data_IF_931388021503
#
_entry.id   IF_931388021503
#
_cell.length_a   1.000
_cell.length_b   1.000
_cell.length_c   1.000
_cell.angle_alpha   90.00
_cell.angle_beta   90.00
_cell.angle_gamma   90.00
#
_symmetry.space_group_name_H-M   'P 1'
#
loop_
_entity.id
_entity.type
_entity.pdbx_description
1 polymer ?
#
# COMPACT_ATOMS: atom_id res chain seq x y z
N UNK A 1 -10.63 9.94 0.32
CA UNK A 1 -12.28 9.50 -0.58
C UNK A 1 -12.07 8.38 -1.54
N UNK A 2 -13.09 7.87 -1.90
CA UNK A 2 -13.47 6.05 -1.71
C UNK A 2 -12.80 6.35 -3.16
N UNK A 3 -11.63 5.04 -3.52
CA UNK A 3 -10.73 4.75 -4.31
C UNK A 3 -10.97 3.17 -5.22
N UNK A 4 -11.98 2.98 -4.90
CA UNK A 4 -11.87 1.42 -5.49
C UNK A 4 -13.56 1.02 -5.78
N UNK A 5 -14.33 2.15 -6.76
CA UNK A 5 -15.63 2.14 -6.81
C UNK A 5 -15.77 1.63 -8.01
N UNK A 6 -16.43 0.90 -8.85
CA UNK A 6 -17.26 0.94 -10.16
C UNK A 6 -18.47 1.58 -10.14
N UNK A 7 -18.78 2.86 -10.85
CA UNK A 7 -19.84 2.89 -10.64
C UNK A 7 -21.24 2.53 -12.28
N UNK A 8 -22.07 1.86 -11.82
CA UNK A 8 -22.61 0.91 -13.53
C UNK A 8 -23.77 2.14 -12.99
N UNK A 9 -24.48 1.97 -14.43
CA UNK A 9 -26.12 2.65 -14.62
C UNK A 9 -26.74 2.29 -16.18
N UNK A 10 -27.78 2.73 -15.80
CA UNK A 10 -28.37 2.04 -16.99
C UNK A 10 -27.95 2.70 -18.43
N UNK A 11 -28.26 2.44 -19.60
CA UNK A 11 -27.33 3.03 -20.43
C UNK A 11 -27.98 4.20 -20.90
N UNK A 12 -29.93 4.34 -20.61
CA UNK A 12 -30.68 5.76 -21.33
C UNK A 12 -30.41 6.49 -20.21
N UNK A 13 -29.44 6.28 -18.90
CA UNK A 13 -29.50 7.67 -18.21
C UNK A 13 -28.37 8.55 -18.81
N UNK A 14 -27.43 8.09 -19.12
CA UNK A 14 -25.91 8.44 -19.51
C UNK A 14 -26.59 8.93 -21.07
N UNK A 15 -27.24 10.29 -21.56
CA UNK A 15 -27.14 10.81 -23.05
C UNK A 15 -25.88 12.25 -23.64
N UNK A 16 -25.32 12.20 -22.32
CA UNK A 16 -23.93 13.42 -22.49
C UNK A 16 -22.65 12.31 -23.48
N UNK A 17 -21.75 13.38 -23.78
CA UNK A 17 -20.21 12.68 -24.11
C UNK A 17 -19.80 12.24 -23.26
N UNK A 18 -18.32 11.77 -23.41
CA UNK A 18 -17.28 10.67 -22.29
C UNK A 18 -16.96 12.08 -22.25
N UNK A 19 -16.59 12.12 -20.46
CA UNK A 19 -16.13 13.87 -20.12
C UNK A 19 -14.72 13.42 -20.46
N UNK A 20 -14.18 14.57 -19.69
CA UNK A 20 -12.74 14.63 -19.98
C UNK A 20 -12.09 13.96 -18.56
N UNK A 21 -10.91 13.49 -19.11
CA UNK A 21 -10.52 12.16 -17.87
C UNK A 21 -9.96 13.41 -16.70
N UNK A 22 -9.59 14.51 -16.48
CA UNK A 22 -10.07 15.23 -15.27
C UNK A 22 -10.92 15.16 -14.73
N UNK A 23 -11.99 15.15 -15.16
CA UNK A 23 -13.38 15.45 -14.81
C UNK A 23 -14.02 14.55 -14.68
N UNK A 24 -13.59 13.01 -14.97
CA UNK A 24 -14.23 11.70 -15.10
C UNK A 24 -14.95 10.97 -14.33
N UNK A 25 -14.16 11.41 -12.78
CA UNK A 25 -14.55 10.51 -11.73
C UNK A 25 -15.73 11.38 -10.91
N UNK A 26 -15.30 12.93 -11.00
CA UNK A 26 -16.78 13.90 -10.76
C UNK A 26 -17.81 13.51 -11.01
N UNK A 27 -17.64 13.18 -12.88
CA UNK A 27 -18.95 13.12 -13.24
C UNK A 27 -19.96 11.98 -13.18
N UNK A 28 -19.11 11.05 -12.90
CA UNK A 28 -19.57 9.53 -12.52
C UNK A 28 -20.15 9.56 -11.47
N UNK A 29 -19.31 9.70 -10.21
CA UNK A 29 -20.11 10.46 -9.18
C UNK A 29 -21.58 11.46 -8.73
N UNK A 30 -21.16 12.11 -9.76
CA UNK A 30 -22.91 13.37 -9.98
C UNK A 30 -23.93 12.12 -10.50
N UNK A 31 -23.33 11.61 -11.93
CA UNK A 31 -24.99 10.59 -11.63
C UNK A 31 -24.75 9.63 -11.19
N UNK A 32 -24.10 9.07 -10.01
CA UNK A 32 -24.85 7.94 -9.45
C UNK A 32 -25.50 9.11 -8.18
N UNK A 33 -24.91 9.77 -7.49
CA UNK A 33 -25.82 10.56 -6.95
C UNK A 33 -27.68 11.13 -7.13
N UNK A 34 -27.27 11.62 -8.90
CA UNK A 34 -28.72 12.08 -9.08
C UNK A 34 -29.68 10.94 -9.33
N UNK A 35 -29.04 9.74 -9.59
CA UNK A 35 -29.87 8.13 -10.11
C UNK A 35 -29.71 7.34 -8.89
N UNK A 36 -29.07 6.95 -8.25
CA UNK A 36 -29.53 6.32 -7.08
C UNK A 36 -30.16 5.78 -6.42
N UNK A 37 -31.45 6.70 -6.60
CA UNK A 37 -32.30 6.57 -5.47
C UNK A 37 -33.95 6.45 -7.00
N UNK A 38 -33.91 6.76 -8.19
CA UNK A 38 -34.43 6.28 -9.10
C UNK A 38 -34.53 5.13 -9.20
N UNK A 39 -35.56 4.83 -9.30
CA UNK A 39 -36.40 3.31 -10.34
C UNK A 39 -35.46 2.98 -11.28
N UNK A 40 -35.09 2.21 -11.88
CA UNK A 40 -34.62 2.12 -13.27
C UNK A 40 -36.17 1.97 -14.18
N UNK A 41 -36.01 2.29 -15.05
CA UNK A 41 -36.99 1.69 -16.60
C UNK A 41 -36.28 0.41 -17.26
N UNK A 42 -35.22 0.27 -17.24
CA UNK A 42 -34.42 -0.62 -17.82
C UNK A 42 -34.23 -2.01 -17.23
N UNK A 43 -33.77 -3.15 -18.54
CA UNK A 43 -33.41 -4.60 -17.34
C UNK A 43 -31.94 -4.74 -17.97
N UNK A 44 -31.05 -3.63 -18.20
CA UNK A 44 -29.67 -3.84 -18.57
C UNK A 44 -29.01 -4.18 -17.31
N UNK A 45 -29.18 -3.71 -16.46
CA UNK A 45 -28.07 -3.19 -15.19
C UNK A 45 -28.63 -4.98 -14.27
N UNK A 46 -30.05 -5.20 -14.61
CA UNK A 46 -30.32 -6.56 -13.60
C UNK A 46 -29.28 -7.38 -14.73
N UNK A 47 -29.76 -7.77 -16.29
CA UNK A 47 -29.41 -8.63 -17.07
C UNK A 47 -27.98 -8.95 -16.80
N UNK A 48 -27.09 -7.74 -16.63
CA UNK A 48 -25.70 -7.85 -15.83
C UNK A 48 -25.16 -8.63 -14.85
N UNK A 49 -26.13 -8.46 -13.88
CA UNK A 49 -25.85 -8.63 -12.67
C UNK A 49 -26.18 -10.61 -12.60
N UNK A 50 -27.23 -10.55 -13.29
CA UNK A 50 -27.62 -12.34 -13.49
C UNK A 50 -26.39 -12.68 -13.74
N UNK A 51 -25.97 -12.21 -15.88
CA UNK A 51 -25.30 -12.83 -16.11
C UNK A 51 -23.30 -12.70 -15.42
N UNK A 52 -22.95 -11.91 -14.45
CA UNK A 52 -21.90 -11.95 -13.80
C UNK A 52 -21.97 -12.81 -13.03
N UNK A 53 -23.17 -12.95 -11.89
CA UNK A 53 -23.48 -13.60 -10.86
C UNK A 53 -23.20 -15.13 -11.15
N UNK A 54 -24.07 -15.93 -12.68
CA UNK A 54 -23.95 -16.83 -13.26
C UNK A 54 -23.07 -17.72 -13.90
N UNK A 55 -22.21 -16.26 -14.25
CA UNK A 55 -20.20 -16.68 -14.35
C UNK A 55 -19.80 -17.13 -13.77
N UNK A 56 -19.99 -16.10 -11.94
CA UNK A 56 -18.79 -16.39 -11.28
C UNK A 56 -19.74 -17.45 -10.36
N UNK A 57 -20.82 -18.28 -10.41
CA UNK A 57 -21.33 -19.05 -9.66
C UNK A 57 -21.58 -20.24 -10.02
N UNK A 58 -20.83 -20.31 -11.66
CA UNK A 58 -20.97 -21.56 -12.98
C UNK A 58 -20.11 -22.92 -11.67
N UNK A 59 -21.02 -24.00 -11.80
CA UNK A 59 -19.65 -25.08 -11.14
C UNK A 59 -18.35 -25.60 -12.09
N UNK A 60 -18.81 -25.10 -13.28
CA UNK A 60 -17.56 -25.51 -14.25
C UNK A 60 -16.47 -24.26 -13.94
N UNK A 61 -16.52 -22.88 -13.72
CA UNK A 61 -15.67 -22.40 -12.91
C UNK A 61 -15.39 -21.60 -11.62
N UNK A 62 -15.92 -22.64 -10.77
CA UNK A 62 -15.64 -22.97 -9.21
C UNK A 62 -14.18 -22.78 -8.80
N UNK A 63 -13.26 -23.27 -9.71
CA UNK A 63 -11.80 -23.50 -9.63
C UNK A 63 -11.35 -22.16 -9.53
N UNK A 64 -12.16 -21.15 -10.13
CA UNK A 64 -11.24 -19.54 -10.97
C UNK A 64 -11.85 -18.53 -9.39
N UNK A 65 -12.96 -18.99 -8.75
CA UNK A 65 -13.19 -17.86 -7.66
C UNK A 65 -13.74 -18.35 -6.08
N UNK A 66 -13.30 -17.80 -5.42
CA UNK A 66 -13.50 -18.25 -3.84
C UNK A 66 -14.94 -18.38 -3.52
N UNK A 67 -15.26 -19.14 -2.50
CA UNK A 67 -16.40 -18.72 -1.89
C UNK A 67 -16.55 -17.73 -1.35
N UNK A 68 -15.64 -16.69 -0.98
CA UNK A 68 -15.63 -15.44 -0.61
C UNK A 68 -16.22 -14.39 -1.61
N UNK A 69 -15.80 -14.97 -3.00
CA UNK A 69 -16.31 -13.97 -4.27
C UNK A 69 -17.68 -14.12 -4.48
N UNK A 70 -17.85 -15.29 -4.16
CA UNK A 70 -19.92 -16.09 -4.55
C UNK A 70 -20.47 -15.31 -3.24
N UNK A 71 -20.35 -15.25 -2.23
CA UNK A 71 -20.83 -14.59 -1.38
C UNK A 71 -20.71 -13.18 -1.20
N UNK A 72 -19.89 -12.42 -2.06
CA UNK A 72 -19.53 -11.25 -2.29
C UNK A 72 -20.78 -10.91 -3.47
N UNK A 73 -20.75 -11.76 -4.91
CA UNK A 73 -22.17 -11.42 -5.66
C UNK A 73 -22.94 -11.94 -5.22
N UNK A 74 -23.18 -12.77 -3.91
CA UNK A 74 -24.63 -12.64 -3.36
C UNK A 74 -25.09 -11.82 -2.62
N UNK A 75 -24.19 -11.12 -1.98
CA UNK A 75 -24.65 -9.84 -1.61
C UNK A 75 -24.86 -9.02 -2.48
N UNK A 76 -24.38 -8.42 -3.57
CA UNK A 76 -24.54 -7.91 -4.35
C UNK A 76 -26.00 -7.95 -5.31
N UNK A 77 -26.29 -9.41 -5.48
CA UNK A 77 -27.82 -9.81 -5.44
C UNK A 77 -28.77 -9.30 -4.60
N UNK A 78 -28.22 -9.60 -3.15
CA UNK A 78 -29.12 -9.01 -2.36
C UNK A 78 -29.45 -7.76 -2.03
N UNK A 79 -28.53 -6.83 -2.75
CA UNK A 79 -28.11 -5.14 -2.75
C UNK A 79 -29.33 -4.96 -3.59
N UNK A 80 -29.10 -5.61 -4.71
CA UNK A 80 -30.13 -5.24 -5.75
C UNK A 80 -31.56 -5.58 -5.85
N UNK A 81 -32.23 -6.68 -4.90
CA UNK A 81 -33.35 -7.34 -4.85
C UNK A 81 -33.66 -6.80 -4.05
N UNK A 82 -33.65 -5.19 -2.98
CA UNK A 82 -34.17 -4.33 -2.37
C UNK A 82 -34.51 -3.51 -3.00
N UNK A 83 -34.14 -3.50 -4.41
CA UNK A 83 -34.78 -2.53 -5.39
C UNK A 83 -33.87 -2.11 -6.11
N UNK A 84 -33.93 -2.00 -7.48
CA UNK A 84 -33.33 -1.53 -8.49
C UNK A 84 -33.06 -0.21 -8.66
N UNK A 85 -32.10 0.91 -8.48
CA UNK A 85 -31.65 1.97 -8.95
C UNK A 85 -31.42 1.92 -10.07
N UNK A 86 -31.56 3.50 -11.20
CA UNK A 86 -30.77 3.57 -12.05
C UNK A 86 -29.67 3.41 -12.45
N UNK A 87 -28.73 3.18 -10.89
CA UNK A 87 -27.27 3.57 -10.86
C UNK A 87 -27.20 2.83 -9.57
N UNK A 88 -26.02 2.13 -9.69
CA UNK A 88 -25.31 1.33 -8.58
C UNK A 88 -23.74 1.72 -8.43
N UNK A 89 -23.44 1.99 -7.14
CA UNK A 89 -22.02 1.81 -6.93
C UNK A 89 -21.69 0.58 -6.54
N UNK A 90 -20.72 -0.46 -7.10
CA UNK A 90 -19.84 -1.18 -6.63
C UNK A 90 -18.60 -1.10 -5.86
N UNK A 91 -18.48 -1.25 -4.21
CA UNK A 91 -17.63 -1.85 -3.61
C UNK A 91 -17.22 -2.55 -3.49
N UNK A 92 -15.48 -2.61 -3.75
CA UNK A 92 -14.40 -4.21 -3.31
C UNK A 92 -14.53 -4.63 -4.50
N UNK A 93 -13.72 -4.62 -6.02
CA UNK A 93 -12.95 -5.68 -6.57
C UNK A 93 -11.55 -5.46 -5.99
N UNK A 94 -11.07 -4.82 -5.11
CA UNK A 94 -9.92 -4.59 -4.93
C UNK A 94 -9.09 -5.95 -3.76
N UNK A 95 -9.67 -6.46 -3.58
CA UNK A 95 -9.10 -7.56 -2.65
C UNK A 95 -9.14 -9.26 -3.14
N UNK A 96 -10.04 -9.11 -4.06
CA UNK A 96 -10.13 -10.06 -4.97
C UNK A 96 -9.64 -9.94 -6.79
N UNK A 97 -9.37 -8.99 -6.89
CA UNK A 97 -8.92 -8.56 -8.02
C UNK A 97 -7.12 -9.27 -8.30
N UNK A 98 -6.38 -9.19 -7.67
CA UNK A 98 -5.73 -10.15 -7.93
C UNK A 98 -5.18 -11.59 -8.66
N UNK A 99 -6.77 -11.83 -8.97
CA UNK A 99 -7.05 -12.95 -9.73
C UNK A 99 -7.94 -12.15 -11.42
N UNK A 100 -7.48 -12.16 -12.23
CA UNK A 100 -7.73 -11.67 -13.73
C UNK A 100 -8.85 -12.35 -13.90
N UNK A 101 -9.38 -12.75 -13.59
CA UNK A 101 -10.26 -13.48 -13.20
C UNK A 101 -11.78 -12.83 -13.25
N UNK A 102 -12.18 -12.29 -12.11
CA UNK A 102 -13.12 -11.70 -12.07
C UNK A 102 -13.57 -10.65 -12.89
N UNK A 103 -12.38 -9.69 -12.84
CA UNK A 103 -12.23 -8.16 -13.76
C UNK A 103 -12.87 -9.00 -15.56
N UNK A 104 -12.16 -9.78 -15.87
CA UNK A 104 -13.03 -10.45 -16.89
C UNK A 104 -14.17 -10.83 -17.22
N UNK A 105 -14.45 -11.50 -16.31
CA UNK A 105 -16.14 -11.53 -16.18
C UNK A 105 -17.04 -10.44 -15.92
N UNK A 106 -16.41 -9.45 -15.15
CA UNK A 106 -16.53 -8.22 -15.41
C UNK A 106 -16.78 -7.55 -16.97
N UNK A 107 -15.69 -7.31 -17.44
CA UNK A 107 -15.92 -6.82 -19.15
C UNK A 107 -16.52 -7.76 -19.98
N UNK A 108 -16.08 -9.02 -19.49
CA UNK A 108 -16.75 -9.91 -20.80
C UNK A 108 -18.86 -9.58 -20.84
N UNK A 109 -19.38 -9.52 -19.03
CA UNK A 109 -20.55 -9.37 -18.95
C UNK A 109 -20.86 -7.90 -19.22
N UNK A 110 -20.10 -6.89 -19.17
CA UNK A 110 -20.61 -5.20 -19.84
C UNK A 110 -20.54 -5.83 -20.86
N UNK A 111 -19.75 -6.29 -22.07
CA UNK A 111 -19.40 -6.28 -23.40
C UNK A 111 -21.01 -7.08 -24.08
N UNK A 112 -21.56 -7.94 -23.15
CA UNK A 112 -22.53 -8.58 -23.63
C UNK A 112 -23.79 -8.19 -23.20
N UNK A 113 -23.74 -7.40 -21.92
CA UNK A 113 -25.24 -6.93 -22.02
C UNK A 113 -25.22 -5.65 -22.26
N UNK A 114 -24.07 -4.57 -22.23
CA UNK A 114 -24.08 -3.43 -23.00
C UNK A 114 -24.55 -2.91 -21.72
N UNK A 115 -24.01 -2.87 -20.51
CA UNK A 115 -24.16 -1.95 -19.40
C UNK A 115 -23.53 -0.86 -19.24
N UNK A 116 -23.67 0.58 -18.84
CA UNK A 116 -23.11 1.90 -18.65
C UNK A 116 -22.52 1.42 -17.40
N UNK A 117 -20.78 1.92 -17.53
CA UNK A 117 -19.94 2.14 -16.36
C UNK A 117 -18.57 3.22 -16.33
N UNK A 118 -18.18 3.48 -15.73
CA UNK A 118 -17.41 4.42 -15.19
C UNK A 118 -16.28 3.43 -14.20
N UNK A 119 -15.05 2.94 -14.26
CA UNK A 119 -14.23 2.83 -13.67
C UNK A 119 -12.74 3.02 -13.59
N UNK A 120 -12.39 3.90 -12.29
CA UNK A 120 -11.79 5.49 -11.81
C UNK A 120 -10.22 4.19 -11.79
N UNK A 121 -9.84 2.90 -11.58
CA UNK A 121 -8.34 2.90 -11.34
C UNK A 121 -8.08 3.05 -12.82
N UNK A 122 -8.80 2.84 -13.77
CA UNK A 122 -7.90 2.71 -15.52
C UNK A 122 -8.81 3.97 -16.25
N UNK A 123 -9.44 4.78 -15.83
CA UNK A 123 -10.25 6.18 -16.10
C UNK A 123 -11.19 5.45 -17.40
N UNK A 124 -12.12 4.40 -17.45
CA UNK A 124 -12.26 3.03 -18.79
C UNK A 124 -13.70 3.98 -18.34
N UNK A 125 -14.60 3.89 -19.57
CA UNK A 125 -16.02 4.59 -19.60
C UNK A 125 -16.69 3.58 -20.64
N UNK A 126 -17.93 3.15 -20.33
CA UNK A 126 -18.81 2.74 -21.30
C UNK A 126 -19.98 3.43 -21.28
N UNK A 127 -20.83 3.93 -21.76
CA UNK A 127 -22.24 4.51 -22.38
C UNK A 127 -22.68 3.30 -23.21
N UNK A 128 -23.50 2.38 -22.84
CA UNK A 128 -23.82 1.13 -23.95
C UNK A 128 -23.02 0.52 -25.12
N UNK A 129 -23.82 -0.23 -25.80
CA UNK A 129 -23.59 -0.78 -26.89
C UNK A 129 -23.23 0.63 -28.08
N UNK A 130 -23.26 1.79 -28.42
CA UNK A 130 -22.95 2.32 -29.07
C UNK A 130 -21.81 3.59 -28.70
N UNK A 131 -21.49 3.83 -27.61
CA UNK A 131 -20.27 4.55 -26.74
C UNK A 131 -18.65 4.16 -26.36
N UNK A 132 -18.50 3.29 -26.05
CA UNK A 132 -17.38 2.90 -25.83
C UNK A 132 -16.54 3.37 -26.74
N UNK A 133 -15.25 3.98 -26.90
CA UNK A 133 -14.41 4.22 -27.90
C UNK A 133 -13.77 2.79 -28.40
N UNK A 134 -14.22 2.73 -29.31
CA UNK A 134 -14.20 1.29 -30.42
C UNK A 134 -13.41 0.33 -30.06
N UNK A 135 -12.32 0.31 -29.46
CA UNK A 135 -11.67 -0.45 -28.23
C UNK A 135 -10.62 -0.50 -27.30
N UNK A 136 -12.13 0.09 -26.35
CA UNK A 136 -11.15 0.44 -25.12
C UNK A 136 -11.53 -0.71 -24.11
N UNK A 137 -12.54 -1.36 -24.39
CA UNK A 137 -12.77 -2.72 -23.57
C UNK A 137 -11.90 -3.32 -24.06
N UNK A 138 -12.25 -3.82 -25.53
CA UNK A 138 -11.36 -4.76 -26.35
C UNK A 138 -9.72 -4.85 -25.88
N UNK A 139 -9.09 -3.62 -25.70
CA UNK A 139 -7.70 -3.28 -25.67
C UNK A 139 -7.60 -3.70 -24.00
N UNK A 140 -8.36 -3.06 -22.98
CA UNK A 140 -8.23 -3.58 -21.99
C UNK A 140 -8.58 -5.12 -21.90
N UNK A 141 -9.54 -5.37 -22.32
CA UNK A 141 -9.06 -7.17 -22.57
C UNK A 141 -8.22 -8.10 -23.04
N UNK A 142 -7.65 -7.26 -23.95
CA UNK A 142 -6.27 -7.68 -24.44
C UNK A 142 -5.65 -8.93 -23.37
N UNK A 143 -5.02 -7.94 -22.24
CA UNK A 143 -3.99 -8.46 -21.19
C UNK A 143 -4.87 -9.89 -20.90
N UNK A 144 -6.30 -9.70 -20.74
CA UNK A 144 -6.68 -10.77 -20.02
C UNK A 144 -7.87 -11.62 -20.37
N UNK A 145 -7.72 -11.45 -22.04
CA UNK A 145 -8.38 -12.31 -22.44
C UNK A 145 -7.55 -13.87 -23.19
N UNK A 146 -5.68 -13.05 -23.11
CA UNK A 146 -5.07 -13.74 -23.86
C UNK A 146 -4.20 -14.49 -22.64
N UNK A 147 -4.09 -14.35 -21.31
CA UNK A 147 -4.12 -15.28 -20.49
C UNK A 147 -4.40 -16.76 -20.04
N UNK A 148 -4.31 -17.57 -19.90
CA UNK A 148 -5.17 -18.52 -19.59
C UNK A 148 -5.59 -18.46 -18.03
N UNK A 149 -7.04 -18.62 -17.86
CA UNK A 149 -7.74 -18.66 -16.43
C UNK A 149 -6.53 -19.36 -15.35
N UNK A 150 -6.08 -18.76 -14.25
CA UNK A 150 -5.26 -19.68 -13.52
C UNK A 150 -5.83 -20.21 -12.54
N UNK A 151 -6.66 -21.30 -12.90
CA UNK A 151 -6.74 -22.65 -11.47
C UNK A 151 -6.78 -22.29 -10.10
N UNK A 152 -7.44 -21.22 -9.23
CA UNK A 152 -7.48 -21.09 -8.00
C UNK A 152 -7.14 -22.36 -7.16
N UNK A 153 -5.75 -22.76 -7.30
CA UNK A 153 -5.07 -23.84 -6.04
C UNK A 153 -4.96 -23.68 -4.88
N UNK A 154 -6.45 -24.21 -4.04
CA UNK A 154 -6.20 -24.20 -2.67
C UNK A 154 -5.54 -25.02 -2.40
N UNK A 155 -4.09 -24.34 -2.56
CA UNK A 155 -3.16 -25.13 -2.29
C UNK A 155 -2.72 -24.09 -0.30
N UNK A 156 -2.91 -24.98 0.42
CA UNK A 156 -1.88 -24.20 1.56
C UNK A 156 -0.80 -23.48 1.27
N UNK A 157 -0.56 -22.20 1.05
CA UNK A 157 0.51 -22.08 1.05
C UNK A 157 1.88 -22.65 1.43
N UNK A 158 2.43 -23.63 0.41
CA UNK A 158 3.43 -24.19 0.25
C UNK A 158 4.37 -22.78 0.06
N UNK A 159 5.20 -22.26 0.78
CA UNK A 159 5.61 -21.20 0.21
C UNK A 159 6.51 -21.29 -1.32
N UNK A 160 6.22 -20.70 -2.23
CA UNK A 160 7.27 -20.75 -3.56
C UNK A 160 8.77 -21.58 -2.37
N UNK A 161 8.79 -22.54 -3.20
CA UNK A 161 10.01 -22.92 -2.45
C UNK A 161 11.08 -22.04 -3.16
N UNK A 162 11.65 -21.51 -2.03
CA UNK A 162 12.70 -20.40 -2.37
C UNK A 162 14.04 -21.06 -2.91
N UNK A 163 13.48 -20.64 -4.21
CA UNK A 163 15.12 -20.74 -4.93
C UNK A 163 15.78 -19.58 -4.94
N UNK A 164 16.57 -20.03 -3.69
CA UNK A 164 17.85 -19.20 -3.53
C UNK A 164 18.89 -19.87 -4.51
N UNK A 165 19.05 -19.33 -5.58
CA UNK A 165 19.71 -20.10 -6.75
C UNK A 165 21.39 -19.83 -6.06
N UNK A 166 22.03 -20.45 -6.75
CA UNK A 166 23.17 -20.12 -7.15
C UNK A 166 24.01 -18.78 -7.27
N UNK A 167 24.26 -18.20 -6.66
CA UNK A 167 24.46 -16.90 -6.27
C UNK A 167 26.08 -16.62 -6.92
N UNK A 168 26.08 -15.98 -7.75
CA UNK A 168 27.19 -15.58 -8.30
C UNK A 168 27.73 -14.48 -7.86
N UNK A 169 28.92 -14.32 -7.31
CA UNK A 169 29.14 -13.22 -6.74
C UNK A 169 29.62 -12.05 -7.60
N UNK A 170 29.22 -10.61 -7.73
CA UNK A 170 29.14 -9.55 -8.37
C UNK A 170 30.68 -9.30 -8.49
N UNK A 171 31.23 -9.01 -10.01
CA UNK A 171 32.65 -8.47 -9.81
C UNK A 171 32.46 -6.83 -9.76
N UNK A 172 31.28 -6.51 -10.74
CA UNK A 172 30.86 -5.08 -10.61
C UNK A 172 29.67 -4.61 -10.26
N UNK A 173 29.48 -3.03 -10.05
CA UNK A 173 28.39 -2.18 -9.36
C UNK A 173 26.77 -2.80 -10.46
N UNK A 174 27.56 -3.23 -11.91
CA UNK A 174 26.13 -3.19 -12.57
C UNK A 174 25.79 -4.59 -12.73
N UNK A 175 26.88 -5.35 -12.17
CA UNK A 175 26.39 -6.77 -11.74
C UNK A 175 25.74 -6.80 -10.53
N UNK A 176 26.12 -6.29 -9.60
CA UNK A 176 25.78 -6.66 -8.58
C UNK A 176 24.21 -5.84 -8.60
N UNK A 177 23.63 -4.47 -9.28
CA UNK A 177 22.65 -4.27 -9.69
C UNK A 177 22.13 -5.05 -10.47
N UNK A 178 21.96 -5.51 -11.52
CA UNK A 178 21.23 -6.77 -11.86
C UNK A 178 20.51 -7.68 -11.83
N UNK A 179 21.61 -8.06 -9.90
CA UNK A 179 21.19 -8.75 -9.44
C UNK A 179 20.34 -8.90 -8.08
N UNK A 180 20.27 -7.74 -7.79
CA UNK A 180 19.31 -7.06 -6.65
C UNK A 180 17.76 -6.62 -7.59
N UNK A 181 17.83 -6.02 -8.87
CA UNK A 181 16.70 -5.91 -9.42
C UNK A 181 16.22 -6.99 -9.82
N UNK A 182 16.99 -8.09 -10.47
CA UNK A 182 16.18 -9.50 -10.84
C UNK A 182 15.66 -10.09 -9.38
N UNK A 183 16.31 -10.04 -8.33
CA UNK A 183 15.78 -10.66 -6.78
C UNK A 183 14.96 -9.42 -6.75
N UNK A 184 14.46 -8.56 -6.50
CA UNK A 184 13.30 -7.94 -6.27
C UNK A 184 11.85 -8.08 -7.18
N UNK A 185 12.44 -8.22 -8.36
CA UNK A 185 11.32 -8.41 -9.65
C UNK A 185 10.77 -10.22 -9.15
N UNK A 186 11.62 -11.07 -8.68
CA UNK A 186 11.21 -12.58 -8.53
C UNK A 186 10.18 -12.53 -6.90
N UNK A 187 10.51 -11.68 -5.72
CA UNK A 187 9.92 -12.02 -4.73
C UNK A 187 8.61 -11.66 -4.69
N UNK A 188 7.95 -12.44 -3.89
CA UNK A 188 6.34 -12.73 -3.74
C UNK A 188 5.64 -10.97 -3.30
N UNK A 189 6.81 -10.46 -2.25
CA UNK A 189 5.85 -8.94 -1.42
C UNK A 189 6.65 -7.99 -2.67
N UNK A 190 7.63 -8.11 -3.32
CA UNK A 190 8.23 -6.94 -4.11
C UNK A 190 8.14 -6.58 -5.56
N UNK A 191 8.12 -7.95 -6.11
CA UNK A 191 7.70 -8.23 -7.45
C UNK A 191 6.59 -6.97 -8.37
N UNK A 192 5.15 -6.59 -7.33
CA UNK A 192 4.57 -5.50 -7.91
C UNK A 192 4.52 -3.95 -7.21
N UNK A 193 5.83 -4.20 -6.96
CA UNK A 193 6.04 -2.62 -6.08
C UNK A 193 7.11 -1.98 -7.53
N UNK A 194 6.55 -0.59 -7.48
CA UNK A 194 7.97 -0.02 -8.26
C UNK A 194 9.23 0.40 -8.17
N UNK A 195 9.98 -0.33 -9.17
CA UNK A 195 11.51 -0.39 -8.53
C UNK A 195 11.92 0.90 -9.59
N UNK A 196 12.57 1.97 -8.92
CA UNK A 196 13.64 2.60 -9.37
C UNK A 196 15.37 2.87 -8.45
N UNK A 197 15.88 2.63 -9.70
CA UNK A 197 17.56 2.72 -9.48
C UNK A 197 17.90 4.02 -10.15
N UNK A 198 19.04 4.22 -9.29
CA UNK A 198 19.57 5.40 -9.30
C UNK A 198 21.37 5.33 -9.16
N UNK A 199 22.13 6.30 -9.83
CA UNK A 199 22.90 6.06 -9.67
C UNK A 199 23.65 7.23 -8.36
N UNK A 200 23.09 7.71 -7.59
CA UNK A 200 22.90 8.41 -6.39
C UNK A 200 21.52 8.71 -5.63
N UNK A 201 22.07 9.20 -4.34
CA UNK A 201 21.19 9.58 -3.13
C UNK A 201 20.01 9.91 -3.81
N UNK A 202 18.65 9.36 -3.27
CA UNK A 202 17.73 9.71 -3.49
C UNK A 202 16.44 9.19 -2.75
N UNK A 203 15.72 9.97 -2.58
CA UNK A 203 14.36 9.94 -0.96
C UNK A 203 13.09 10.24 -1.54
N UNK A 204 12.57 9.89 -2.19
CA UNK A 204 10.92 10.39 -2.41
C UNK A 204 9.95 10.96 -1.12
N UNK A 205 10.55 10.54 -0.43
CA UNK A 205 9.70 11.21 0.89
C UNK A 205 10.38 12.14 2.02
N UNK A 206 11.73 12.14 1.85
CA UNK A 206 12.45 13.16 2.50
C UNK A 206 13.59 13.86 1.00
N UNK A 207 13.05 15.02 0.16
CA UNK A 207 13.87 15.20 -0.86
C UNK A 207 14.64 16.40 -0.53
N UNK A 208 15.45 16.38 0.79
CA UNK A 208 16.87 16.99 1.22
C UNK A 208 17.89 16.79 0.70
N UNK A 209 18.58 17.22 -0.26
CA UNK A 209 19.87 16.78 -0.42
C UNK A 209 19.27 16.21 -1.66
N UNK A 210 18.26 15.82 -2.14
CA UNK A 210 17.66 15.28 -3.65
C UNK A 210 18.47 16.17 -4.65
N UNK A 211 19.04 15.56 -5.74
CA UNK A 211 19.20 16.30 -6.95
C UNK A 211 17.90 15.94 -8.19
N UNK A 212 17.86 17.61 -8.89
CA UNK A 212 15.99 17.59 -9.67
C UNK A 212 16.08 16.28 -11.05
N UNK A 213 17.37 15.27 -10.80
CA UNK A 213 17.10 14.48 -11.93
C UNK A 213 18.01 13.08 -11.81
N UNK A 214 17.71 12.24 -11.19
CA UNK A 214 18.50 11.74 -10.47
C UNK A 214 18.74 10.51 -11.42
N UNK A 215 18.17 10.26 -12.73
CA UNK A 215 18.05 9.66 -13.69
C UNK A 215 19.32 10.09 -14.80
N UNK A 216 19.84 11.08 -14.81
CA UNK A 216 20.66 11.37 -15.86
C UNK A 216 22.17 11.91 -15.00
N UNK A 217 21.99 10.96 -13.19
CA UNK A 217 23.47 11.58 -12.85
C UNK A 217 24.37 10.14 -13.36
N UNK A 218 25.83 11.13 -13.13
CA UNK A 218 27.29 10.23 -13.64
C UNK A 218 27.24 9.31 -12.30
N UNK A 219 27.54 8.33 -13.26
CA UNK A 219 27.91 6.58 -12.40
C UNK A 219 29.49 6.74 -11.68
N UNK A 220 28.56 6.85 -10.32
CA UNK A 220 29.76 7.10 -9.14
C UNK A 220 30.30 5.97 -8.62
N UNK A 221 29.52 4.65 -9.24
CA UNK A 221 29.74 3.23 -8.06
C UNK A 221 28.52 3.69 -7.13
N UNK A 222 27.63 4.19 -7.33
CA UNK A 222 26.28 4.33 -5.71
C UNK A 222 25.81 3.75 -6.46
N UNK A 223 24.74 2.62 -6.33
CA UNK A 223 23.27 2.05 -6.42
C UNK A 223 22.44 2.58 -5.50
N UNK A 224 20.95 3.24 -5.94
CA UNK A 224 20.25 3.80 -4.82
C UNK A 224 18.96 2.66 -5.59
N UNK A 225 18.28 1.91 -4.59
CA UNK A 225 17.03 1.12 -5.00
C UNK A 225 16.25 1.88 -4.36
N UNK A 226 14.96 2.11 -5.03
CA UNK A 226 13.79 2.43 -4.25
C UNK A 226 12.57 1.68 -4.68
N UNK A 227 12.43 1.33 -3.69
CA UNK A 227 10.92 0.56 -3.98
C UNK A 227 9.94 1.13 -2.96
N UNK A 228 8.34 1.64 -4.29
CA UNK A 228 7.78 2.47 -3.95
C UNK A 228 6.78 1.96 -4.33
N UNK A 229 5.32 2.53 -3.58
CA UNK A 229 4.01 1.83 -2.88
C UNK A 229 3.31 3.04 -2.97
N UNK A 230 1.97 3.53 -2.87
CA UNK A 230 1.23 4.30 -3.24
C UNK A 230 -0.53 3.41 -2.37
N UNK A 231 -0.64 3.44 -1.21
CA UNK A 231 -2.04 3.22 -0.71
C UNK A 231 -2.85 3.96 0.46
N UNK A 232 -4.01 4.02 -0.17
CA UNK A 232 -4.85 4.89 0.71
C UNK A 232 -3.89 6.42 1.19
N UNK A 233 -3.35 6.82 0.50
CA UNK A 233 -3.06 8.30 1.25
C UNK A 233 -1.92 7.93 2.05
N UNK A 234 -0.93 6.21 2.13
CA UNK A 234 0.18 6.21 2.62
C UNK A 234 1.47 6.40 1.30
N UNK A 235 2.27 6.65 1.10
CA UNK A 235 3.30 6.64 0.15
C UNK A 235 4.86 5.56 1.00
N UNK A 236 5.05 4.22 0.86
CA UNK A 236 6.14 3.16 1.41
C UNK A 236 7.15 3.48 0.58
N UNK A 237 8.20 3.42 0.85
CA UNK A 237 9.47 3.52 0.05
C UNK A 237 10.57 2.28 1.20
N UNK A 238 10.64 1.50 0.74
CA UNK A 238 12.02 0.58 0.84
C UNK A 238 13.32 1.12 -0.06
N UNK A 239 13.65 1.77 0.93
CA UNK A 239 15.18 1.91 0.24
C UNK A 239 16.74 1.42 0.46
N UNK A 240 17.12 0.61 -0.47
CA UNK A 240 18.42 0.11 -0.02
C UNK A 240 19.65 1.12 -0.74
N UNK A 241 20.62 0.94 -0.47
CA UNK A 241 21.87 2.00 -0.87
C UNK A 241 23.26 0.58 -0.57
N UNK A 242 23.68 0.82 -1.90
CA UNK A 242 25.09 -0.12 -2.03
C UNK A 242 25.71 0.97 -2.71
N UNK A 243 27.09 1.44 -1.93
CA UNK A 243 28.22 2.07 -2.30
C UNK A 243 29.48 1.39 -2.61
N UNK A 244 29.25 0.02 -2.03
CA UNK A 244 30.42 -0.66 -3.08
C UNK A 244 30.28 -2.54 -2.94
N UNK A 245 30.94 -3.12 -2.91
CA UNK A 245 30.62 -4.53 -3.28
C UNK A 245 31.19 -4.93 -1.53
N UNK A 246 31.91 -4.57 -0.92
CA UNK A 246 32.77 -5.10 0.13
C UNK A 246 31.92 -3.96 1.29
N UNK A 247 31.57 -3.44 1.29
CA UNK A 247 30.39 -2.37 2.49
C UNK A 247 28.89 -3.10 2.66
N UNK A 248 28.51 -3.56 3.54
CA UNK A 248 27.27 -4.15 3.53
C UNK A 248 26.10 -2.40 3.15
N UNK A 249 24.83 -2.99 2.49
CA UNK A 249 24.09 -2.14 1.94
C UNK A 249 23.38 -1.98 3.15
N UNK A 250 22.76 -0.35 2.88
CA UNK A 250 21.99 0.50 4.15
C UNK A 250 20.70 0.42 3.27
N UNK A 251 19.97 -0.24 4.83
CA UNK A 251 18.53 -0.44 4.16
C UNK A 251 17.73 0.65 5.20
N UNK A 252 16.74 1.06 4.69
CA UNK A 252 15.77 1.59 5.39
C UNK A 252 14.20 1.89 4.67
N UNK A 253 13.37 1.27 5.70
CA UNK A 253 11.67 1.84 5.45
C UNK A 253 11.33 2.74 5.88
N UNK A 254 10.23 3.47 4.97
CA UNK A 254 10.18 4.90 5.19
C UNK A 254 8.39 4.84 5.09
N UNK A 255 7.64 5.10 5.47
CA UNK A 255 6.31 5.46 5.27
C UNK A 255 5.63 6.70 5.79
N UNK A 256 5.19 7.37 4.66
CA UNK A 256 4.76 8.73 4.58
C UNK A 256 2.95 9.32 4.25
N UNK A 257 2.22 8.98 6.02
CA UNK A 257 1.09 9.00 6.06
C UNK A 257 0.39 10.86 6.02
N UNK A 258 0.94 11.64 5.56
CA UNK A 258 0.42 13.39 5.69
C UNK A 258 -0.95 12.70 5.46
N UNK A 259 -0.71 12.47 3.87
CA UNK A 259 -1.97 12.52 2.84
C UNK A 259 -3.51 11.93 3.62
N UNK A 260 -2.89 10.75 4.63
CA UNK A 260 -4.26 9.79 5.10
C UNK A 260 -4.54 10.49 6.32
N UNK A 261 -4.14 11.71 7.03
CA UNK A 261 -4.72 12.18 8.22
C UNK A 261 -4.62 13.53 8.16
N UNK A 262 -4.03 13.86 7.23
CA UNK A 262 -4.31 15.87 7.14
C UNK A 262 -4.40 16.69 5.51
N UNK A 263 -5.80 16.62 5.85
CA UNK A 263 -6.64 17.21 4.71
C UNK A 263 -5.38 18.12 3.88
N UNK A 264 -5.30 18.40 2.52
CA UNK A 264 -4.76 19.39 1.91
C UNK A 264 -4.52 20.34 2.22
N UNK A 265 -5.51 21.37 2.76
CA UNK A 265 -5.81 22.54 2.87
C UNK A 265 -5.09 22.93 4.17
N UNK A 266 -5.18 21.84 4.78
CA UNK A 266 -4.42 21.85 6.43
C UNK A 266 -2.94 21.42 6.74
N UNK A 267 -2.11 20.50 5.47
CA UNK A 267 -0.83 20.43 5.48
C UNK A 267 0.35 21.61 5.62
N UNK A 268 -0.12 22.55 5.20
CA UNK A 268 0.70 23.81 5.36
C UNK A 268 1.10 24.08 6.59
N UNK A 269 -0.37 23.76 7.76
CA UNK A 269 -0.05 24.19 8.79
C UNK A 269 0.90 23.24 9.97
N UNK A 270 1.07 21.96 9.07
CA UNK A 270 2.19 20.93 9.54
C UNK A 270 3.30 21.61 9.73
N UNK A 271 4.27 21.94 10.39
CA UNK A 271 5.62 22.63 9.82
C UNK A 271 6.59 21.02 9.55
N UNK A 272 6.10 19.91 9.64
CA UNK A 272 6.53 18.49 9.02
C UNK A 272 5.76 17.69 8.68
N UNK A 273 6.06 16.64 7.70
CA UNK A 273 4.80 15.88 7.03
C UNK A 273 5.00 14.25 8.70
N UNK A 274 3.91 13.65 8.34
CA UNK A 274 3.69 12.43 9.30
C UNK A 274 4.62 11.64 8.29
N UNK A 275 6.10 11.35 8.90
CA UNK A 275 6.74 10.28 7.87
C UNK A 275 7.01 9.47 9.28
N UNK A 276 6.69 8.30 9.26
CA UNK A 276 7.24 6.88 9.90
C UNK A 276 8.53 6.72 9.05
N UNK A 277 10.02 5.82 9.86
CA UNK A 277 11.22 5.44 9.28
C UNK A 277 11.37 3.94 10.52
N UNK A 278 11.70 2.67 9.79
CA UNK A 278 12.21 1.52 10.47
C UNK A 278 13.58 1.57 9.26
N UNK A 279 14.29 0.94 10.56
CA UNK A 279 15.68 0.69 10.14
C UNK A 279 15.59 -1.43 10.77
N UNK A 280 16.42 -2.02 9.64
CA UNK A 280 16.42 -3.21 10.44
C UNK A 280 17.15 -3.40 11.68
N UNK A 281 18.05 -2.61 11.90
CA UNK A 281 19.06 -2.31 12.97
C UNK A 281 18.24 -2.01 14.19
N UNK A 282 17.11 -1.36 14.07
CA UNK A 282 15.59 -0.78 15.28
C UNK A 282 14.80 -2.12 15.61
N UNK A 283 15.29 -3.44 14.70
CA UNK A 283 14.28 -4.41 15.50
C UNK A 283 15.27 -5.63 16.10
N UNK A 284 14.58 -5.92 17.30
CA UNK A 284 15.59 -6.75 17.99
C UNK A 284 14.89 -8.24 18.43
N UNK A 285 16.01 -8.80 18.70
CA UNK A 285 15.17 -10.28 19.20
C UNK A 285 15.09 -9.97 20.74
N UNK A 286 13.90 -10.19 21.15
CA UNK A 286 13.57 -9.99 22.86
C UNK A 286 14.08 -11.40 23.86
N UNK A 287 15.38 -11.28 23.63
CA UNK A 287 16.31 -12.15 24.28
C UNK A 287 15.76 -11.93 26.12
N UNK A 288 15.63 -12.50 26.85
CA UNK A 288 15.63 -11.99 28.32
C UNK A 288 16.92 -12.15 28.60
N UNK A 289 17.06 -10.67 29.09
CA UNK A 289 18.11 -9.98 30.17
C UNK A 289 19.19 -9.31 29.25
N UNK A 290 19.45 -8.49 29.42
CA UNK A 290 20.57 -7.06 29.56
C UNK A 290 21.41 -7.07 28.93
N UNK A 291 21.20 -5.98 27.75
CA UNK A 291 23.02 -5.36 26.90
C UNK A 291 23.11 -5.54 25.90
N UNK A 292 22.91 -6.61 25.39
CA UNK A 292 23.04 -6.46 24.14
C UNK A 292 21.83 -7.30 23.25
N UNK A 293 21.02 -6.03 22.66
CA UNK A 293 19.95 -6.30 22.26
C UNK A 293 20.40 -6.49 20.49
N UNK A 294 20.42 -8.45 19.84
CA UNK A 294 21.24 -8.18 18.79
C UNK A 294 20.17 -7.91 17.49
N UNK A 295 20.31 -7.19 16.19
CA UNK A 295 19.57 -7.16 15.53
C UNK A 295 18.26 -8.57 15.25
N UNK A 296 17.22 -8.15 15.12
CA UNK A 296 16.36 -9.85 14.46
C UNK A 296 16.84 -9.52 12.58
N UNK A 297 16.99 -9.16 12.05
CA UNK A 297 17.55 -8.84 10.83
C UNK A 297 19.07 -8.76 10.51
N UNK A 298 19.84 -9.49 10.19
CA UNK A 298 21.17 -9.46 10.07
C UNK A 298 21.74 -9.45 8.68
N UNK A 299 21.11 -7.75 8.74
CA UNK A 299 21.34 -7.19 7.25
C UNK A 299 22.92 -6.65 6.65
N UNK A 300 24.17 -7.56 7.34
CA UNK A 300 25.63 -6.70 7.79
C UNK A 300 26.03 -8.47 6.89
N UNK A 301 27.32 -7.69 6.13
CA UNK A 301 28.08 -8.49 4.99
C UNK A 301 29.02 -8.07 4.01
N UNK A 302 30.04 -8.26 3.52
CA UNK A 302 30.88 -8.18 2.32
C UNK A 302 30.56 -9.01 1.54
N UNK A 303 29.84 -8.26 0.03
CA UNK A 303 29.81 -9.46 -0.96
C UNK A 303 30.49 -10.24 -1.26
N UNK A 304 31.64 -10.42 -0.53
CA UNK A 304 32.75 -11.39 -0.81
C UNK A 304 32.79 -12.61 -0.99
N UNK A 305 31.66 -13.38 -0.67
CA UNK A 305 31.36 -14.72 -0.97
C UNK A 305 29.97 -14.59 -1.18
N UNK A 306 29.65 -16.18 -2.33
CA UNK A 306 28.37 -16.55 -2.56
C UNK A 306 27.60 -16.26 -1.16
N UNK A 307 27.80 -17.23 0.03
CA UNK A 307 27.41 -17.14 1.07
C UNK A 307 27.07 -16.33 2.05
N UNK A 308 28.11 -15.16 1.66
CA UNK A 308 27.35 -13.88 2.63
C UNK A 308 25.79 -13.32 1.84
N UNK A 309 26.44 -13.35 0.26
CA UNK A 309 25.56 -12.80 -0.59
C UNK A 309 23.89 -13.56 -0.42
N UNK A 310 24.08 -15.13 -0.26
CA UNK A 310 22.86 -15.54 0.28
C UNK A 310 22.20 -15.75 1.24
N UNK A 311 22.81 -14.82 2.38
CA UNK A 311 23.04 -14.86 3.77
C UNK A 311 21.91 -13.50 4.02
N UNK A 312 22.93 -11.93 3.25
CA UNK A 312 22.10 -11.26 3.24
C UNK A 312 20.33 -10.97 2.39
N UNK A 313 20.47 -11.85 1.33
CA UNK A 313 18.74 -12.13 0.72
C UNK A 313 18.48 -13.05 1.67
N UNK A 314 18.42 -13.70 2.45
CA UNK A 314 17.66 -14.63 3.23
C UNK A 314 17.44 -13.36 4.12
N UNK A 315 18.19 -12.71 5.17
CA UNK A 315 17.72 -11.94 5.94
C UNK A 315 16.83 -10.70 5.44
N UNK A 316 17.30 -9.95 4.07
CA UNK A 316 16.15 -8.94 3.52
C UNK A 316 14.77 -9.07 3.43
N UNK A 317 14.77 -10.57 2.51
CA UNK A 317 13.34 -11.55 2.35
C UNK A 317 12.42 -11.06 4.11
N UNK A 318 13.14 -11.46 4.90
CA UNK A 318 12.95 -11.86 6.14
C UNK A 318 12.34 -10.43 6.60
N UNK A 319 12.78 -9.36 6.38
CA UNK A 319 12.89 -8.44 7.18
C UNK A 319 12.22 -7.63 6.06
N UNK A 320 11.71 -7.45 4.78
CA UNK A 320 10.83 -7.57 4.10
C UNK A 320 9.33 -8.19 4.29
N UNK A 321 9.04 -8.97 4.56
CA UNK A 321 7.81 -10.17 4.88
C UNK A 321 8.06 -9.52 6.33
N UNK A 322 8.20 -9.22 7.05
CA UNK A 322 8.30 -8.20 8.37
C UNK A 322 7.48 -7.02 8.51
N UNK A 323 7.86 -6.34 7.26
CA UNK A 323 7.41 -4.82 7.36
C UNK A 323 5.83 -5.00 6.80
N UNK A 324 5.92 -6.09 5.59
CA UNK A 324 5.05 -5.76 4.53
C UNK A 324 3.83 -6.88 5.81
N UNK A 325 4.22 -7.17 6.30
CA UNK A 325 3.28 -8.51 7.51
C UNK A 325 2.32 -7.31 8.45
N UNK A 326 3.19 -6.44 8.86
CA UNK A 326 3.04 -5.96 10.22
C UNK A 326 2.24 -4.40 9.76
N UNK A 327 2.92 -3.75 8.59
CA UNK A 327 2.89 -2.31 8.15
C UNK A 327 2.46 -1.78 6.84
N UNK A 328 2.52 -3.65 5.93
CA UNK A 328 1.76 -3.17 4.79
C UNK A 328 0.78 -2.83 4.59
N UNK A 329 -0.10 -2.47 3.28
CA UNK A 329 -1.52 -2.28 3.48
C UNK A 329 -2.55 -1.46 4.08
N UNK A 330 -1.78 -0.48 4.72
CA UNK A 330 -1.98 0.66 5.65
C UNK A 330 -2.71 0.27 7.04
N UNK A 331 -1.75 -1.00 7.43
CA UNK A 331 -2.06 -1.68 8.85
C UNK A 331 -1.15 -0.52 9.87
N UNK A 332 -1.80 0.70 10.12
CA UNK A 332 -1.53 1.54 11.29
C UNK A 332 -1.74 1.37 12.48
N UNK A 333 -2.76 0.61 12.50
CA UNK A 333 -2.66 0.33 13.95
C UNK A 333 -1.82 -1.08 14.50
N UNK A 334 -1.23 -1.65 13.93
CA UNK A 334 -0.13 -2.43 14.08
C UNK A 334 1.04 -0.93 14.72
N UNK A 335 1.24 -0.46 13.86
CA UNK A 335 2.01 1.22 14.19
C UNK A 335 1.93 1.51 15.47
N UNK A 336 0.44 1.81 15.86
CA UNK A 336 -0.45 2.31 16.73
C UNK A 336 -0.06 1.30 18.32
N UNK A 337 0.04 0.02 18.06
CA UNK A 337 0.02 -0.85 19.00
C UNK A 337 1.49 -1.13 19.86
N UNK A 338 2.46 -0.60 18.61
CA UNK A 338 4.19 -0.86 18.89
C UNK A 338 4.22 0.34 20.27
N UNK A 339 3.66 1.66 19.06
CA UNK A 339 3.71 2.60 20.23
C UNK A 339 3.00 2.56 21.68
N UNK A 340 2.00 2.03 22.01
CA UNK A 340 1.29 1.87 23.25
C UNK A 340 2.29 0.58 24.04
N UNK A 341 3.30 -0.05 23.31
CA UNK A 341 4.48 -0.94 23.85
C UNK A 341 4.22 -2.39 23.52
N UNK A 342 3.14 -2.53 22.61
CA UNK A 342 2.20 -3.55 22.43
C UNK A 342 3.30 -4.52 20.98
N UNK A 343 4.15 -5.20 21.16
CA UNK A 343 5.34 -5.69 20.00
C UNK A 343 4.88 -7.05 19.89
N UNK A 344 5.68 -7.21 18.43
CA UNK A 344 5.10 -8.91 18.00
C UNK A 344 6.20 -9.65 18.70
N UNK A 345 5.47 -11.15 19.03
CA UNK A 345 6.03 -12.19 19.72
C UNK A 345 7.42 -12.08 19.51
N UNK A 346 8.06 -12.18 20.52
CA UNK A 346 9.55 -12.15 20.73
C UNK A 346 10.17 -11.42 19.83
N UNK A 347 9.43 -10.04 19.27
CA UNK A 347 10.79 -9.04 19.17
C UNK A 347 10.47 -7.95 19.72
N UNK A 348 11.64 -6.86 20.10
CA UNK A 348 11.41 -5.79 20.06
C UNK A 348 11.87 -4.64 19.04
N UNK A 349 10.84 -3.74 19.34
CA UNK A 349 11.17 -2.48 18.16
C UNK A 349 11.42 -1.22 19.21
N UNK A 350 12.30 -0.64 18.81
CA UNK A 350 12.84 0.53 18.97
C UNK A 350 12.50 2.25 18.54
N UNK A 351 11.60 2.39 18.87
CA UNK A 351 10.76 3.50 18.25
C UNK A 351 11.49 4.35 18.89
N UNK A 352 11.29 5.62 18.12
CA UNK A 352 12.24 6.79 18.16
C UNK A 352 10.72 7.91 18.93
N UNK A 353 11.17 8.38 20.10
CA UNK A 353 10.08 8.93 20.85
C UNK A 353 9.12 10.06 20.14
N UNK A 354 9.38 10.41 18.87
CA UNK A 354 9.13 11.43 17.91
C UNK A 354 7.98 10.71 17.29
N UNK A 355 7.94 9.34 17.14
CA UNK A 355 7.07 8.11 16.19
C UNK A 355 6.01 8.21 17.30
N UNK A 356 6.50 7.50 18.83
CA UNK A 356 5.93 7.05 19.45
C UNK A 356 4.87 8.66 19.58
N UNK A 357 4.66 9.63 20.52
CA UNK A 357 3.99 10.74 20.56
C UNK A 357 3.29 11.07 19.38
N UNK A 358 3.87 11.25 17.96
CA UNK A 358 2.83 11.79 16.80
C UNK A 358 1.84 9.83 16.51
N UNK A 359 2.39 8.81 16.83
CA UNK A 359 1.13 7.87 16.98
C UNK A 359 0.01 7.92 18.01
N UNK A 360 0.31 8.40 19.35
CA UNK A 360 -0.27 9.09 20.45
C UNK A 360 -1.17 9.58 19.95
N UNK A 361 -0.86 11.43 19.57
CA UNK A 361 -1.45 12.13 18.84
C UNK A 361 -2.61 11.47 17.80
N UNK A 362 -2.11 10.91 16.88
CA UNK A 362 -2.78 10.28 16.02
C UNK A 362 -3.90 9.57 16.64
N UNK A 363 -3.99 8.70 17.70
CA UNK A 363 -4.97 8.46 18.39
C UNK A 363 -5.60 8.88 19.52
N UNK A 364 -5.81 10.00 19.29
CA UNK A 364 -6.60 10.96 20.38
C UNK A 364 -6.61 10.63 21.76
N UNK A 365 -5.35 10.41 21.52
CA UNK A 365 -4.89 9.66 23.44
C UNK A 365 -4.32 11.09 24.30
N UNK A 366 -5.04 11.96 24.78
CA UNK A 366 -4.25 13.38 25.36
C UNK A 366 -3.27 12.77 26.33
N UNK A 367 -4.11 12.02 27.35
CA UNK A 367 -3.53 11.59 28.74
C UNK A 367 -1.90 10.94 28.38
N UNK A 368 -2.20 9.96 27.70
CA UNK A 368 -1.31 8.64 27.31
C UNK A 368 -0.22 9.93 26.84
N UNK A 369 -0.08 10.86 25.53
CA UNK A 369 0.97 11.82 25.06
C UNK A 369 1.42 12.28 26.15
N UNK A 370 0.54 12.76 26.87
CA UNK A 370 1.30 13.71 28.29
C UNK A 370 2.28 13.14 28.84
N UNK A 371 1.78 11.92 29.18
CA UNK A 371 2.38 10.80 30.07
C UNK A 371 4.19 10.62 29.53
N UNK A 372 3.65 10.27 28.42
CA UNK A 372 4.96 10.00 27.46
C UNK A 372 5.73 10.83 27.36
N UNK A 373 5.63 11.94 27.01
CA UNK A 373 6.32 13.21 27.12
C UNK A 373 6.68 13.36 28.68
N UNK A 374 6.61 13.29 29.62
CA UNK A 374 7.04 13.64 30.90
C UNK A 374 7.95 12.24 31.15
N UNK A 375 7.81 11.48 30.69
CA UNK A 375 8.47 9.83 30.72
C UNK A 375 9.61 10.08 29.90
N UNK A 376 9.59 10.63 28.62
CA UNK A 376 10.88 10.92 28.14
C UNK A 376 11.72 12.10 27.90
N UNK A 377 11.13 13.16 28.84
CA UNK A 377 12.05 14.50 29.81
C UNK A 377 12.72 13.76 30.56
N UNK A 378 12.20 13.33 31.70
CA UNK A 378 12.79 12.64 33.01
C UNK A 378 14.18 11.54 32.46
N UNK A 379 13.89 10.83 31.73
CA UNK A 379 15.07 10.28 31.11
C UNK A 379 16.24 10.99 30.06
N UNK A 380 15.61 12.05 29.43
CA UNK A 380 16.63 12.88 28.88
C UNK A 380 17.72 13.69 30.20
N UNK A 381 16.47 13.98 30.68
CA UNK A 381 17.43 14.98 32.24
C UNK A 381 18.18 13.92 32.84
N UNK A 382 17.99 12.67 33.65
CA UNK A 382 18.51 11.69 34.21
C UNK A 382 20.20 11.42 33.30
N UNK A 383 20.01 11.50 32.45
CA UNK A 383 20.98 10.56 31.06
C UNK A 383 21.77 11.40 31.25
N UNK A 384 21.83 13.54 31.56
CA UNK A 384 22.70 14.02 30.95
C UNK A 384 22.49 14.45 29.17
N UNK A 385 21.44 14.07 29.03
CA UNK A 385 21.56 14.59 27.64
C UNK A 385 21.57 16.02 26.92
N UNK A 386 22.40 15.98 25.40
CA UNK A 386 22.28 17.30 25.05
C UNK A 386 21.14 18.62 25.39
N UNK A 387 21.22 19.73 25.37
CA UNK A 387 20.42 20.83 25.41
C UNK A 387 19.11 20.51 24.24
N UNK A 388 20.45 20.54 23.22
CA UNK A 388 19.28 20.12 21.79
C UNK A 388 18.80 18.44 21.47
N UNK A 389 18.95 17.83 22.61
CA UNK A 389 18.02 16.36 23.03
C UNK A 389 16.81 17.07 23.36
N UNK A 390 16.76 17.56 24.04
CA UNK A 390 15.85 18.16 25.19
C UNK A 390 14.89 19.12 24.44
N UNK A 391 15.48 20.03 23.47
CA UNK A 391 14.92 20.93 22.88
C UNK A 391 13.81 20.29 21.42
N UNK A 392 14.58 19.15 21.26
CA UNK A 392 14.07 18.40 20.19
C UNK A 392 12.55 17.56 20.62
N UNK A 393 12.71 17.21 21.73
CA UNK A 393 11.30 16.52 23.01
C UNK A 393 10.36 17.73 22.58
N UNK A 394 10.69 18.68 23.05
CA UNK A 394 9.39 19.51 23.43
C UNK A 394 9.00 20.63 21.94
N UNK A 395 9.94 20.67 20.88
CA UNK A 395 9.31 20.46 19.36
C UNK A 395 8.33 19.99 19.12
N UNK A 396 9.02 18.42 19.04
CA UNK A 396 7.60 17.20 18.87
C UNK A 396 6.54 17.21 19.81
N UNK A 397 7.16 17.48 20.70
CA UNK A 397 5.78 17.64 21.89
C UNK A 397 4.44 18.50 21.57
N UNK A 398 5.11 19.57 21.13
CA UNK A 398 4.12 20.54 20.45
C UNK A 398 3.56 20.34 19.28
N UNK A 399 4.42 20.18 18.23
CA UNK A 399 3.73 19.13 17.06
C UNK A 399 2.68 18.49 17.45
N UNK A 400 2.93 17.45 18.18
CA UNK A 400 1.94 16.66 18.44
C UNK A 400 0.88 17.08 18.97
N UNK A 401 1.04 17.99 19.85
CA UNK A 401 -0.06 18.95 20.45
C UNK A 401 -1.22 19.82 19.83
N UNK A 402 -0.48 20.08 18.43
CA UNK A 402 -1.22 20.86 16.74
C UNK A 402 -1.88 19.73 15.77
N UNK A 403 -1.04 18.40 15.97
CA UNK A 403 -1.95 17.28 15.41
C UNK A 403 -3.03 17.11 15.73
N UNK A 404 -2.74 16.56 16.80
CA UNK A 404 -3.75 16.13 17.38
C UNK A 404 -5.19 17.19 17.45
N UNK A 405 -4.85 18.28 17.64
CA UNK A 405 -6.19 19.27 17.67
C UNK A 405 -6.88 19.12 15.81
N UNK A 406 -5.80 19.05 14.83
CA UNK A 406 -5.69 19.53 13.62
C UNK A 406 -6.59 18.08 13.19
N UNK A 407 -6.17 16.98 13.88
CA UNK A 407 -6.89 15.27 13.45
C UNK A 407 -8.68 14.98 14.08
N UNK A 408 -8.55 15.75 15.32
CA UNK A 408 -9.67 15.91 16.25
C UNK A 408 -11.14 17.00 15.57
N UNK A 409 -10.38 17.72 14.75
CA UNK A 409 -11.38 18.98 14.28
C UNK A 409 -11.46 18.19 12.87
N UNK A 410 -10.90 17.81 12.15
CA UNK A 410 -10.75 16.83 10.86
C UNK A 410 -11.97 15.78 10.80
N UNK A 411 -11.59 15.43 11.93
CA UNK A 411 -11.96 13.60 12.33
C UNK A 411 -11.42 12.57 11.47
N UNK A 412 -10.00 12.84 11.10
CA UNK A 412 -9.33 11.77 10.20
C UNK A 412 -8.25 11.07 11.51
N UNK A 413 -7.89 11.38 12.86
CA UNK A 413 -8.04 10.54 13.40
C UNK A 413 -7.86 8.92 13.56
N UNK A 414 -7.02 8.28 14.05
CA UNK A 414 -6.97 6.76 14.36
C UNK A 414 -8.00 6.81 15.44
N UNK A 415 -8.70 5.68 15.17
CA UNK A 415 -9.73 4.83 16.74
C UNK A 415 -8.65 5.13 17.87
N UNK A 416 -9.22 5.01 19.12
CA UNK A 416 -8.57 5.22 20.32
C UNK A 416 -7.87 3.33 20.55
N UNK A 417 -6.83 3.62 20.90
CA UNK A 417 -6.44 1.88 20.83
C UNK A 417 -7.01 1.29 21.88
N UNK A 418 -7.55 0.07 21.48
CA UNK A 418 -7.70 -0.66 22.51
C UNK A 418 -6.91 -2.21 22.74
N UNK A 419 -6.34 -2.37 23.77
CA UNK A 419 -5.50 -3.47 24.04
C UNK A 419 -6.70 -4.98 24.01
N UNK A 420 -5.57 -5.45 22.96
CA UNK A 420 -6.50 -6.99 22.78
C UNK A 420 -5.90 -8.00 23.80
#
# INVERSE_FOLDING_TARGET
MLLNTIYLWEPEIFTGKVPAEDDSQQVAFELHQQYRNISTHGKTLQAWLDLFSDKICDPQYQLYFSEQTQQWVQGIKDRFAQGLCASVQLDVLEHEAQNDAVYRVFYETVHETGIGFYEPNYNVWAIGELQSPENAVSNMLQPYLLEPLKIKVLESIAEPQKQLNHFQTPQSMPEAEQLISQWFEQQSYTQHLKLDVFNVAHDFISNWGNIGRPELALDTGYRCFLLTQKQVGIFYQLKMVLRKLTVSPMLSFAMDFTDRFIPDQLQQQLPERLIFRLRSMDVHKRIGLKNNAEPHFALTGRWDTPTDIQDFFTNLDAYIEFIFSNLGQGRLEALQAWAYGDMPSGIQIDLDFRFELMMLALSQDQLYLQQRYQYHKGVLMQSNARASDLGLLEESYTLCQKLFKIVTEAGTGLQPYVKN
#
